data_IF_372458952358
#
_entry.id   IF_372458952358
#
_cell.length_a   1.000
_cell.length_b   1.000
_cell.length_c   1.000
_cell.angle_alpha   90.00
_cell.angle_beta   90.00
_cell.angle_gamma   90.00
#
_symmetry.space_group_name_H-M   'P 1'
#
loop_
_entity.id
_entity.type
_entity.pdbx_description
1 polymer ?
#
# COMPACT_ATOMS: atom_id res chain seq x y z
N UNK A 1 -3.84 -11.08 -35.10
CA UNK A 1 -3.10 -10.44 -33.65
C UNK A 1 -1.70 -9.84 -33.99
N UNK A 2 -1.26 -8.60 -33.20
CA UNK A 2 0.10 -8.18 -33.74
C UNK A 2 0.84 -8.81 -33.48
N UNK A 3 1.51 -9.61 -32.61
CA UNK A 3 2.80 -10.71 -32.12
C UNK A 3 3.82 -9.81 -31.40
N UNK A 4 3.62 -9.12 -30.85
CA UNK A 4 4.47 -8.01 -30.15
C UNK A 4 4.42 -8.10 -28.58
N UNK A 5 5.59 -8.02 -27.70
CA UNK A 5 5.96 -7.58 -26.12
C UNK A 5 5.52 -6.48 -25.63
N UNK A 6 5.59 -5.35 -26.97
CA UNK A 6 5.40 -3.70 -26.99
C UNK A 6 4.34 -3.45 -26.11
N UNK A 7 3.78 -3.77 -25.09
CA UNK A 7 2.09 -3.86 -24.21
C UNK A 7 2.80 -3.17 -22.54
N UNK A 8 2.26 -2.30 -22.51
CA UNK A 8 2.67 -1.34 -21.41
C UNK A 8 1.29 -0.40 -20.69
N UNK A 9 1.39 -0.19 -19.44
CA UNK A 9 0.12 0.71 -18.61
C UNK A 9 0.90 1.03 -17.67
N UNK A 10 -0.02 2.28 -17.04
CA UNK A 10 0.11 2.82 -15.66
C UNK A 10 0.71 2.73 -14.58
N UNK A 11 0.36 1.16 -14.14
CA UNK A 11 1.15 0.33 -13.29
C UNK A 11 3.15 1.08 -13.16
N UNK A 12 3.48 0.84 -14.85
CA UNK A 12 4.71 0.91 -14.34
C UNK A 12 4.95 2.33 -14.29
N UNK A 13 4.34 3.34 -13.54
CA UNK A 13 5.01 4.36 -13.27
C UNK A 13 4.91 4.49 -11.61
N UNK A 14 3.95 3.67 -11.00
CA UNK A 14 3.79 3.58 -9.85
C UNK A 14 3.75 2.54 -8.73
N UNK A 15 3.88 1.35 -9.93
CA UNK A 15 4.21 -0.18 -8.82
C UNK A 15 5.11 -1.08 -9.64
N UNK A 16 5.73 -0.50 -10.42
CA UNK A 16 6.94 -1.68 -11.31
C UNK A 16 7.87 -1.55 -10.02
N UNK A 17 8.44 -0.58 -9.35
CA UNK A 17 9.46 -0.56 -8.34
C UNK A 17 9.00 -1.72 -7.11
N UNK A 18 7.76 -1.34 -6.61
CA UNK A 18 7.23 -2.09 -5.75
C UNK A 18 7.11 -3.71 -6.35
N UNK A 19 6.86 -4.19 -7.52
CA UNK A 19 6.62 -5.08 -7.68
C UNK A 19 8.30 -6.13 -8.11
N UNK A 20 8.94 -5.38 -8.83
CA UNK A 20 10.54 -5.75 -8.27
C UNK A 20 11.20 -6.06 -6.80
N UNK A 21 10.80 -4.89 -5.91
CA UNK A 21 11.36 -5.41 -4.55
C UNK A 21 10.78 -6.69 -3.86
N UNK A 22 9.32 -6.77 -4.15
CA UNK A 22 7.96 -7.24 -3.09
C UNK A 22 8.80 -9.00 -3.74
N UNK A 23 8.66 -8.84 -5.21
CA UNK A 23 8.93 -10.42 -5.71
C UNK A 23 10.31 -10.66 -5.93
N UNK A 24 11.28 -10.23 -5.22
CA UNK A 24 12.94 -10.46 -4.96
C UNK A 24 12.58 -11.13 -3.39
N UNK A 25 11.93 -10.29 -2.51
CA UNK A 25 11.78 -10.54 -0.99
C UNK A 25 10.77 -11.61 -0.77
N UNK A 26 9.75 -11.63 -1.18
CA UNK A 26 8.24 -12.70 -1.25
C UNK A 26 7.76 -13.42 -2.17
N UNK A 27 8.54 -13.19 -3.17
CA UNK A 27 7.85 -13.88 -4.58
C UNK A 27 6.67 -13.33 -4.72
N UNK A 28 6.05 -12.60 -4.53
CA UNK A 28 4.80 -11.89 -5.09
C UNK A 28 5.19 -10.42 -4.93
N UNK A 29 4.67 -9.64 -6.20
CA UNK A 29 4.22 -8.08 -6.25
C UNK A 29 3.20 -7.63 -5.77
N UNK A 30 2.35 -8.55 -5.06
CA UNK A 30 0.93 -8.03 -4.99
C UNK A 30 1.08 -7.67 -3.38
N UNK A 31 0.42 -6.52 -2.76
CA UNK A 31 0.06 -6.43 -1.29
C UNK A 31 0.16 -8.19 -0.12
N UNK A 32 0.44 -8.43 0.72
CA UNK A 32 1.15 -9.33 1.41
C UNK A 32 -0.02 -9.78 2.10
N UNK A 33 -1.36 -8.29 2.74
CA UNK A 33 -2.23 -9.56 2.93
C UNK A 33 -3.29 -8.55 2.65
N UNK A 34 -4.47 -9.05 3.08
CA UNK A 34 -5.87 -8.16 2.94
C UNK A 34 -5.82 -6.63 3.38
N UNK A 35 -7.07 -6.01 3.07
CA UNK A 35 -7.37 -4.57 3.57
C UNK A 35 -7.84 -4.99 4.72
N UNK A 36 -9.03 -5.73 4.99
CA UNK A 36 -9.63 -6.24 6.04
C UNK A 36 -8.80 -6.38 7.25
N UNK A 37 -7.80 -6.85 7.24
CA UNK A 37 -6.56 -7.33 8.12
C UNK A 37 -5.61 -6.25 8.92
N UNK A 38 -6.02 -4.82 8.00
CA UNK A 38 -5.69 -3.64 8.55
C UNK A 38 -6.31 -3.34 9.89
N UNK A 39 -7.48 -3.35 10.07
CA UNK A 39 -8.00 -3.21 11.27
C UNK A 39 -8.21 -3.86 12.63
N UNK A 40 -7.54 -4.85 12.56
CA UNK A 40 -7.29 -5.88 13.42
C UNK A 40 -5.50 -5.73 13.94
N UNK A 41 -4.76 -4.52 13.34
CA UNK A 41 -3.36 -4.40 13.43
C UNK A 41 -3.27 -3.84 14.59
N UNK A 42 -1.93 -4.16 15.92
CA UNK A 42 -1.85 -3.67 17.04
C UNK A 42 -0.57 -2.41 16.66
N UNK A 43 0.00 -2.15 15.20
CA UNK A 43 0.65 -1.30 15.18
C UNK A 43 0.72 -0.78 13.43
N UNK A 44 0.71 0.33 13.32
CA UNK A 44 0.72 0.37 11.81
C UNK A 44 1.61 1.56 11.89
N UNK A 45 2.50 1.26 10.38
CA UNK A 45 3.81 2.37 10.28
C UNK A 45 3.28 2.77 8.52
N UNK A 46 2.76 4.08 8.13
CA UNK A 46 2.23 4.99 7.28
C UNK A 46 3.34 5.71 6.99
N UNK A 47 4.08 4.90 6.08
CA UNK A 47 5.33 5.50 5.38
C UNK A 47 4.97 5.83 3.95
N UNK A 48 5.42 6.98 3.16
CA UNK A 48 5.13 7.74 2.05
C UNK A 48 3.87 7.62 1.45
N UNK A 49 2.94 7.22 2.28
CA UNK A 49 1.35 7.50 1.37
C UNK A 49 0.45 8.41 2.77
N UNK A 50 -0.49 9.20 1.63
CA UNK A 50 -1.62 9.72 2.14
C UNK A 50 -2.86 8.95 1.91
N UNK A 51 -3.23 7.45 3.01
CA UNK A 51 -3.92 7.36 2.62
C UNK A 51 -5.52 7.34 3.02
N UNK A 52 -5.21 8.23 3.91
CA UNK A 52 -7.01 8.88 4.14
C UNK A 52 -7.61 9.66 2.82
N UNK A 53 -6.83 10.14 2.12
CA UNK A 53 -6.95 10.99 0.91
C UNK A 53 -7.19 10.18 -0.27
N UNK A 54 -6.34 9.44 -0.50
CA UNK A 54 -5.57 8.44 -1.59
C UNK A 54 -7.08 7.06 -1.84
N UNK A 55 -7.10 6.90 -0.27
CA UNK A 55 -7.60 5.32 -0.19
C UNK A 55 -8.95 5.59 1.29
N UNK A 56 -9.70 6.05 1.02
CA UNK A 56 -10.60 6.51 1.68
C UNK A 56 -11.01 5.27 2.93
N UNK A 57 -11.39 3.95 2.33
CA UNK A 57 -11.70 2.87 2.73
C UNK A 57 -10.90 2.35 3.39
N UNK A 58 -9.41 2.57 3.02
CA UNK A 58 -8.34 1.62 3.86
C UNK A 58 -8.04 2.42 5.25
N UNK A 59 -8.20 4.06 4.88
CA UNK A 59 -8.48 4.85 5.68
C UNK A 59 -9.32 4.56 7.25
N UNK A 60 -10.57 4.08 6.94
CA UNK A 60 -11.46 3.60 7.69
C UNK A 60 -10.82 2.52 8.20
N UNK A 61 -10.33 1.92 7.99
CA UNK A 61 -9.62 0.73 8.85
C UNK A 61 -8.46 0.95 9.55
N UNK A 62 -7.78 1.51 9.11
CA UNK A 62 -6.95 2.60 9.89
C UNK A 62 -6.70 3.02 11.23
N UNK A 63 -8.10 4.14 10.98
CA UNK A 63 -8.73 4.22 12.04
C UNK A 63 -9.43 3.49 13.02
N UNK A 64 -9.98 2.45 12.92
CA UNK A 64 -10.59 1.70 13.39
C UNK A 64 -9.32 0.67 13.86
N UNK A 65 -8.33 0.58 13.41
CA UNK A 65 -7.29 -0.34 14.22
C UNK A 65 -6.67 0.72 15.91
N UNK A 66 -6.56 2.23 14.92
CA UNK A 66 -6.29 2.63 15.95
C UNK A 66 -7.29 3.13 17.17
N UNK A 67 -8.83 2.82 16.88
CA UNK A 67 -9.49 2.72 18.03
C UNK A 67 -9.33 1.52 19.08
N UNK A 68 -9.26 0.82 18.34
CA UNK A 68 -8.78 -0.77 19.51
C UNK A 68 -7.31 -0.78 19.81
N UNK A 69 -6.77 0.48 19.92
CA UNK A 69 -5.53 0.32 20.53
C UNK A 69 -4.22 0.45 19.64
N UNK A 70 -4.22 0.67 17.96
CA UNK A 70 -3.19 0.30 17.55
C UNK A 70 -2.25 1.44 17.66
N UNK A 71 -0.83 0.98 17.61
CA UNK A 71 -0.04 2.32 17.58
C UNK A 71 0.21 2.63 16.05
N UNK A 72 -0.23 3.73 15.25
CA UNK A 72 0.24 4.82 14.74
C UNK A 72 0.97 5.34 14.50
N UNK A 73 2.24 4.87 13.27
CA UNK A 73 3.61 6.01 13.32
C UNK A 73 3.42 6.36 11.64
N UNK A 74 3.65 7.62 11.64
CA UNK A 74 3.26 8.26 10.20
C UNK A 74 4.70 8.88 9.91
N UNK A 75 5.60 8.43 8.60
CA UNK A 75 6.47 8.69 8.41
C UNK A 75 6.27 9.61 6.81
N UNK A 76 5.89 10.94 6.71
CA UNK A 76 5.29 11.24 5.51
C UNK A 76 5.98 12.28 5.60
N UNK A 77 6.70 12.93 4.57
CA UNK A 77 7.31 14.41 4.55
C UNK A 77 5.57 15.26 5.10
N UNK A 78 5.63 16.80 5.28
CA UNK A 78 4.92 17.52 5.08
C UNK A 78 4.92 18.20 4.44
N UNK A 79 3.44 18.28 3.75
CA UNK A 79 2.92 19.13 2.46
C UNK A 79 3.59 20.58 2.70
N UNK A 80 3.88 21.07 1.53
CA UNK A 80 4.24 22.25 1.08
C UNK A 80 3.09 23.52 1.52
#
# INVERSE_FOLDING_TARGET
VLGTNNIDHCARLCHAPTVAGLVQCFGSGAMTNSINEIGDAVSILAIGTNTTEAHPVIGLEVMRAVRNGARLIVANPPRD
#
